data_IF_822423851827
#
_entry.id   IF_822423851827
#
_cell.length_a   1.000
_cell.length_b   1.000
_cell.length_c   1.000
_cell.angle_alpha   90.00
_cell.angle_beta   90.00
_cell.angle_gamma   90.00
#
_symmetry.space_group_name_H-M   'P 1'
#
loop_
_entity.id
_entity.type
_entity.pdbx_description
1 polymer ?
#
# COMPACT_ATOMS: atom_id res chain seq x y z
N UNK A 1 14.33 -20.06 4.06
CA UNK A 1 12.93 -19.84 4.46
C UNK A 1 11.78 -19.94 3.25
N UNK A 2 10.81 -20.67 3.63
CA UNK A 2 9.75 -20.45 2.03
C UNK A 2 8.89 -19.52 2.88
N UNK A 3 8.41 -18.95 1.28
CA UNK A 3 7.37 -17.78 1.49
C UNK A 3 6.38 -18.06 2.41
N UNK A 4 5.70 -19.35 2.17
CA UNK A 4 4.59 -19.51 3.44
C UNK A 4 5.07 -19.66 4.71
N UNK A 5 6.54 -20.06 5.04
CA UNK A 5 6.55 -20.48 6.68
C UNK A 5 6.69 -18.63 7.14
N UNK A 6 7.12 -17.70 6.27
CA UNK A 6 7.77 -16.18 6.23
C UNK A 6 6.34 -15.97 7.39
N UNK A 7 4.94 -15.64 6.39
CA UNK A 7 4.59 -15.26 6.61
C UNK A 7 3.23 -15.84 7.63
N UNK A 8 3.03 -17.14 7.78
CA UNK A 8 2.95 -18.03 9.16
C UNK A 8 3.48 -17.31 10.60
N UNK A 9 4.85 -17.22 10.31
CA UNK A 9 5.20 -16.69 11.39
C UNK A 9 4.67 -15.21 11.76
N UNK A 10 4.51 -14.38 10.69
CA UNK A 10 4.66 -12.96 10.70
C UNK A 10 3.10 -12.92 11.49
N UNK A 11 2.30 -13.83 10.85
CA UNK A 11 0.53 -13.51 10.87
C UNK A 11 0.34 -14.02 12.78
N UNK A 12 1.08 -14.21 13.09
CA UNK A 12 1.31 -15.31 14.64
C UNK A 12 1.40 -14.27 15.86
N UNK A 13 2.42 -13.29 15.27
CA UNK A 13 2.08 -12.00 16.17
C UNK A 13 2.44 -10.45 15.42
N UNK A 14 1.12 -10.26 15.17
CA UNK A 14 0.79 -9.41 14.08
C UNK A 14 1.07 -7.52 14.86
N UNK A 15 1.08 -7.79 15.92
CA UNK A 15 1.54 -6.10 17.11
C UNK A 15 3.20 -6.28 16.91
N UNK A 16 3.97 -7.40 16.75
CA UNK A 16 5.37 -7.03 16.98
C UNK A 16 5.69 -6.75 15.37
N UNK A 17 4.93 -7.47 14.31
CA UNK A 17 5.72 -7.42 13.08
C UNK A 17 5.13 -6.54 11.96
N UNK A 18 3.81 -6.70 12.18
CA UNK A 18 3.27 -5.22 11.23
C UNK A 18 2.41 -4.27 11.72
N UNK A 19 1.88 -4.43 13.23
CA UNK A 19 1.43 -3.12 13.53
C UNK A 19 2.17 -1.48 14.10
N UNK A 20 1.66 -0.56 13.39
CA UNK A 20 2.45 0.74 13.65
C UNK A 20 1.20 1.32 14.33
N UNK A 21 2.20 2.87 14.80
CA UNK A 21 1.82 4.13 15.34
C UNK A 21 -0.17 4.18 14.91
N UNK A 22 0.41 4.55 13.98
CA UNK A 22 -0.55 5.36 12.85
C UNK A 22 -2.06 4.23 12.52
N UNK A 23 -1.90 2.78 12.81
CA UNK A 23 -2.95 1.69 12.76
C UNK A 23 -3.76 2.35 14.26
N UNK A 24 -3.65 2.60 15.29
CA UNK A 24 -4.19 2.69 16.55
C UNK A 24 -4.64 4.36 16.33
N UNK A 25 -3.75 5.16 15.69
CA UNK A 25 -4.14 6.95 16.16
C UNK A 25 -5.15 7.04 15.20
N UNK A 26 -5.54 6.16 13.81
CA UNK A 26 -6.27 6.22 12.61
C UNK A 26 -7.75 4.90 12.97
N UNK A 27 -7.31 4.43 13.84
CA UNK A 27 -8.22 3.62 14.44
C UNK A 27 -8.62 2.09 12.92
N UNK A 28 -7.79 1.45 12.54
CA UNK A 28 -7.38 0.82 11.53
C UNK A 28 -7.69 -0.75 11.61
N UNK A 29 -8.67 -1.62 11.43
CA UNK A 29 -8.44 -2.53 11.54
C UNK A 29 -8.40 -4.16 11.12
N UNK A 30 -7.50 -4.94 11.65
CA UNK A 30 -7.24 -6.07 11.51
C UNK A 30 -8.20 -7.03 10.95
N UNK A 31 -7.93 -7.58 9.41
CA UNK A 31 -9.14 -8.66 9.30
C UNK A 31 -8.66 -9.37 8.52
N UNK A 32 -8.98 -10.74 8.54
CA UNK A 32 -8.80 -11.82 7.64
C UNK A 32 -9.56 -11.99 6.33
N UNK A 33 -9.25 -11.77 5.10
CA UNK A 33 -10.12 -11.92 3.63
C UNK A 33 -10.87 -13.83 3.82
N UNK A 34 -12.41 -13.64 3.84
CA UNK A 34 -12.83 -14.97 3.46
C UNK A 34 -12.36 -15.68 2.12
N UNK A 35 -11.57 -15.02 1.22
CA UNK A 35 -11.68 -16.30 0.41
C UNK A 35 -10.03 -16.79 -0.01
N UNK A 36 -8.50 -15.52 0.29
CA UNK A 36 -7.80 -16.18 0.43
C UNK A 36 -6.86 -16.36 1.94
N UNK A 37 -7.81 -15.52 2.70
CA UNK A 37 -7.27 -16.17 4.32
C UNK A 37 -6.30 -15.44 4.86
N UNK A 38 -5.87 -14.38 4.06
CA UNK A 38 -4.27 -13.50 3.89
C UNK A 38 -4.98 -12.31 5.31
N UNK A 39 -4.67 -11.58 6.38
CA UNK A 39 -4.68 -10.15 6.63
C UNK A 39 -4.46 -8.74 5.99
N UNK A 40 -5.46 -7.94 6.48
CA UNK A 40 -5.78 -6.79 5.70
C UNK A 40 -5.79 -5.82 6.78
N UNK A 41 -5.31 -4.72 6.61
CA UNK A 41 -6.01 -3.68 7.23
C UNK A 41 -6.98 -2.21 6.64
N UNK A 42 -8.29 -2.48 7.23
CA UNK A 42 -9.56 -1.44 6.90
C UNK A 42 -10.04 -0.21 7.69
N UNK A 43 -10.22 0.53 6.92
CA UNK A 43 -11.07 1.87 8.09
C UNK A 43 -12.44 1.63 7.74
N UNK A 44 -12.73 0.58 6.40
CA UNK A 44 -13.85 -0.04 6.22
C UNK A 44 -14.40 -1.16 7.22
N UNK A 45 -15.25 -1.22 8.54
CA UNK A 45 -16.26 -1.94 9.35
C UNK A 45 -16.81 -3.20 8.57
N UNK A 46 -17.11 -2.75 7.34
CA UNK A 46 -17.95 -3.87 6.67
C UNK A 46 -17.51 -4.61 5.33
N UNK A 47 -15.91 -4.40 5.57
CA UNK A 47 -15.16 -5.17 4.44
C UNK A 47 -14.69 -6.33 4.70
N UNK A 48 -15.46 -7.23 3.86
CA UNK A 48 -15.08 -8.70 4.00
C UNK A 48 -13.73 -9.31 3.53
N UNK A 49 -13.28 -8.80 2.16
CA UNK A 49 -12.58 -9.50 1.33
C UNK A 49 -11.09 -8.37 1.19
N UNK A 50 -10.06 -8.64 0.84
CA UNK A 50 -9.25 -7.71 0.49
C UNK A 50 -9.13 -7.29 -0.36
N UNK A 51 -8.47 -6.60 -1.01
CA UNK A 51 -8.98 -5.76 -1.78
C UNK A 51 -8.82 -6.18 -3.38
N UNK A 52 -7.71 -7.03 -3.10
CA UNK A 52 -7.24 -7.78 -4.35
C UNK A 52 -8.55 -9.36 -4.72
N UNK A 53 -9.70 -9.19 -3.86
CA UNK A 53 -10.67 -10.31 -3.86
C UNK A 53 -11.95 -9.45 -3.56
N UNK A 54 -11.72 -7.99 -3.77
CA UNK A 54 -13.19 -7.30 -3.78
C UNK A 54 -13.55 -7.34 -5.00
N UNK A 55 -14.90 -7.20 -5.11
CA UNK A 55 -16.20 -7.12 -6.35
C UNK A 55 -15.96 -6.17 -7.24
N UNK A 56 -15.10 -4.99 -6.25
CA UNK A 56 -15.23 -3.63 -6.81
C UNK A 56 -14.01 -3.39 -7.50
N UNK A 57 -13.56 -4.60 -8.23
CA UNK A 57 -11.73 -4.36 -8.95
C UNK A 57 -11.26 -3.16 -9.59
N UNK A 58 -12.72 -2.46 -9.90
CA UNK A 58 -11.83 -1.08 -10.79
C UNK A 58 -13.14 -0.48 -10.78
N UNK A 59 -13.52 0.05 -9.29
CA UNK A 59 -14.67 1.10 -9.53
C UNK A 59 -14.42 2.53 -9.69
N UNK A 60 -12.89 2.75 -9.63
CA UNK A 60 -12.59 4.18 -10.56
C UNK A 60 -12.56 4.34 -11.81
N UNK A 61 -13.08 3.38 -12.74
CA UNK A 61 -13.57 3.36 -14.00
C UNK A 61 -14.65 4.22 -13.96
N UNK A 62 -14.44 5.82 -14.67
CA UNK A 62 -15.85 6.60 -14.74
C UNK A 62 -16.21 7.36 -13.07
N UNK A 63 -15.59 6.58 -12.18
CA UNK A 63 -15.69 7.54 -10.68
C UNK A 63 -14.22 7.56 -10.25
N UNK A 64 -13.03 8.63 -10.48
CA UNK A 64 -12.00 8.96 -10.03
C UNK A 64 -12.37 8.92 -8.36
N UNK A 65 -11.63 8.61 -7.78
CA UNK A 65 -10.86 8.92 -6.73
C UNK A 65 -10.23 9.90 -6.21
N UNK A 66 -9.66 10.89 -7.17
CA UNK A 66 -9.14 11.85 -6.64
C UNK A 66 -10.54 12.96 -7.15
N UNK A 67 -10.35 14.45 -6.67
CA UNK A 67 -10.46 15.61 -7.16
C UNK A 67 -9.80 16.19 -8.16
N UNK A 68 -8.73 16.31 -8.10
CA UNK A 68 -7.32 16.31 -9.36
C UNK A 68 -7.33 15.46 -10.12
N UNK A 69 -7.30 15.87 -11.36
CA UNK A 69 -7.00 14.96 -12.72
C UNK A 69 -5.68 15.49 -12.80
N UNK A 70 -4.76 14.37 -13.08
CA UNK A 70 -3.03 14.03 -13.22
C UNK A 70 -2.85 13.86 -14.92
N UNK A 71 -1.99 14.59 -15.51
CA UNK A 71 -1.29 13.44 -16.36
C UNK A 71 -0.07 13.07 -15.91
N UNK A 72 0.75 12.21 -16.87
CA UNK A 72 1.38 10.95 -16.44
C UNK A 72 2.59 12.13 -15.71
N UNK A 73 3.54 13.14 -16.48
CA UNK A 73 4.06 14.23 -15.60
C UNK A 73 3.63 15.02 -14.28
N UNK A 74 2.46 15.56 -14.06
CA UNK A 74 2.00 15.91 -12.91
C UNK A 74 1.81 15.12 -11.99
N UNK A 75 1.83 14.04 -12.19
CA UNK A 75 1.71 12.68 -10.81
C UNK A 75 3.02 12.79 -10.46
N UNK A 76 4.11 12.53 -10.96
CA UNK A 76 5.07 12.61 -10.28
C UNK A 76 5.62 13.47 -9.77
N UNK A 77 5.72 14.67 -10.36
CA UNK A 77 5.42 16.19 -9.63
C UNK A 77 5.45 16.33 -8.80
N UNK A 78 4.17 15.79 -8.37
CA UNK A 78 3.51 16.33 -7.00
C UNK A 78 3.59 15.40 -5.99
N UNK A 79 4.36 13.81 -5.92
CA UNK A 79 4.66 13.03 -5.37
C UNK A 79 6.25 13.72 -4.85
N UNK A 80 6.94 14.24 -6.00
CA UNK A 80 8.11 14.51 -5.62
C UNK A 80 8.22 15.55 -4.63
N UNK A 81 7.32 17.06 -5.20
CA UNK A 81 7.09 18.42 -4.17
C UNK A 81 6.65 18.10 -3.06
N UNK A 82 5.74 17.33 -2.66
CA UNK A 82 5.25 16.92 -1.98
C UNK A 82 6.13 16.61 -0.53
N UNK A 83 6.89 15.28 -1.10
CA UNK A 83 8.77 14.76 -0.15
C UNK A 83 9.92 15.42 -0.03
N UNK A 84 10.11 16.53 -1.03
CA UNK A 84 10.75 17.45 -1.15
C UNK A 84 10.47 18.97 0.04
N UNK A 85 9.26 19.48 -0.18
CA UNK A 85 8.29 20.19 1.15
C UNK A 85 8.89 19.52 2.33
N UNK A 86 8.70 17.92 2.38
CA UNK A 86 8.62 17.31 4.20
C UNK A 86 10.29 16.86 4.16
N UNK A 87 11.40 17.70 3.27
CA UNK A 87 12.97 17.22 3.90
C UNK A 87 13.38 16.51 2.90
N UNK A 88 12.67 15.43 1.96
CA UNK A 88 13.74 14.65 0.90
C UNK A 88 14.44 15.49 0.03
N UNK A 89 15.17 14.66 -0.37
CA UNK A 89 15.76 15.18 -1.60
C UNK A 89 15.50 14.20 -2.42
N UNK A 90 15.25 15.24 -3.87
CA UNK A 90 15.05 14.44 -5.28
C UNK A 90 16.25 14.01 -5.74
N UNK A 91 16.09 12.96 -6.37
CA UNK A 91 17.44 12.16 -6.75
C UNK A 91 16.70 11.54 -8.56
N UNK A 92 17.88 11.86 -9.50
CA UNK A 92 17.29 12.26 -10.86
C UNK A 92 17.36 10.41 -10.73
N UNK A 93 16.45 9.71 -12.01
CA UNK A 93 16.17 8.17 -12.41
C UNK A 93 17.23 7.64 -12.39
N UNK A 94 17.69 6.33 -12.23
CA UNK A 94 18.57 5.79 -12.58
C UNK A 94 18.38 5.07 -13.99
N UNK A 95 19.28 4.64 -15.07
CA UNK A 95 18.97 3.96 -16.18
C UNK A 95 18.29 2.77 -16.44
N UNK A 96 17.69 2.61 -17.22
CA UNK A 96 16.91 0.87 -16.88
C UNK A 96 17.53 -0.43 -16.97
N UNK A 97 18.85 -0.25 -17.72
CA UNK A 97 20.01 -1.13 -17.16
C UNK A 97 21.01 -1.00 -16.09
N UNK A 98 20.54 -2.06 -15.21
CA UNK A 98 21.49 -2.12 -14.27
C UNK A 98 22.92 -1.96 -14.49
N UNK A 99 23.81 -0.60 -14.44
CA UNK A 99 25.16 -0.59 -14.89
C UNK A 99 25.77 -0.88 -13.58
N UNK A 100 25.34 -0.39 -12.87
CA UNK A 100 25.70 -0.46 -11.02
C UNK A 100 25.83 -1.60 -10.45
N UNK A 101 25.63 -2.67 -11.32
CA UNK A 101 25.52 -3.94 -10.39
C UNK A 101 25.98 -5.04 -10.83
N UNK A 102 27.06 -5.95 -10.99
CA UNK A 102 27.58 -6.75 -11.99
C UNK A 102 26.51 -8.22 -12.10
#
# INVERSE_FOLDING_TARGET
>A
MDKKEILSKFSTDPDRYYKVKLFEDVGFERKSCKTCKRFYWTLDENRINCPDHSSDTYSFIGNPPTNKRFDYTQAWKEVESFFVKNGHTSVNRYPVVCRWRD
#
